data_IF_178994922177
#
_entry.id   IF_178994922177
#
_cell.length_a   1.000
_cell.length_b   1.000
_cell.length_c   1.000
_cell.angle_alpha   90.00
_cell.angle_beta   90.00
_cell.angle_gamma   90.00
#
_symmetry.space_group_name_H-M   'P 1'
#
loop_
_entity.id
_entity.type
_entity.pdbx_description
1 polymer ?
#
# COMPACT_ATOMS: atom_id res chain seq x y z
N UNK A 1 -26.50 0.30 -2.38
CA UNK A 1 -26.38 -1.26 -2.68
C UNK A 1 -24.99 -0.61 -3.64
N UNK A 2 -23.74 -1.70 -3.69
CA UNK A 2 -22.44 -1.72 -4.37
C UNK A 2 -23.07 -2.12 -5.98
N UNK A 3 -22.57 -0.66 -6.85
CA UNK A 3 -22.55 -1.12 -8.21
C UNK A 3 -21.47 -1.79 -8.93
N UNK A 4 -21.47 -1.68 -9.74
CA UNK A 4 -20.34 -3.30 -10.67
C UNK A 4 -19.12 -2.03 -11.12
N UNK A 5 -19.79 -0.25 -11.18
CA UNK A 5 -18.74 0.76 -11.21
C UNK A 5 -17.82 0.72 -10.52
N UNK A 6 -18.78 0.88 -8.75
CA UNK A 6 -18.22 1.15 -7.27
C UNK A 6 -16.72 0.12 -7.71
N UNK A 7 -16.99 -1.60 -7.74
CA UNK A 7 -16.44 -2.23 -7.79
C UNK A 7 -14.90 -2.45 -8.60
N UNK A 8 -15.45 -2.15 -9.23
CA UNK A 8 -14.09 -1.53 -11.01
C UNK A 8 -13.47 -0.65 -10.21
N UNK A 9 -13.67 0.43 -9.73
CA UNK A 9 -13.31 1.52 -9.55
C UNK A 9 -12.31 1.27 -7.85
N UNK A 10 -12.99 0.87 -6.78
CA UNK A 10 -12.25 0.27 -5.71
C UNK A 10 -10.81 -0.51 -6.11
N UNK A 11 -11.39 -1.70 -7.05
CA UNK A 11 -10.37 -2.78 -7.58
C UNK A 11 -9.07 -1.58 -8.59
N UNK A 12 -9.59 -0.28 -9.40
CA UNK A 12 -8.47 0.19 -10.50
C UNK A 12 -7.71 1.03 -8.92
N UNK A 13 -8.24 1.47 -7.70
CA UNK A 13 -7.75 1.85 -6.19
C UNK A 13 -6.51 1.42 -5.80
N UNK A 14 -6.75 -0.21 -5.79
CA UNK A 14 -5.77 -1.00 -5.37
C UNK A 14 -4.58 -1.16 -5.99
N UNK A 15 -5.19 -1.66 -7.33
CA UNK A 15 -4.02 -1.76 -8.43
C UNK A 15 -3.00 -0.63 -8.36
N UNK A 16 -3.15 0.08 -8.22
CA UNK A 16 -2.84 1.66 -8.65
C UNK A 16 -1.68 2.31 -7.97
N UNK A 17 -1.99 1.17 -6.35
CA UNK A 17 -0.68 1.32 -5.77
C UNK A 17 0.70 0.43 -6.60
N UNK A 18 0.53 -0.02 -6.94
CA UNK A 18 1.46 -0.18 -7.78
C UNK A 18 2.48 0.82 -8.86
N UNK A 19 1.69 2.19 -9.24
CA UNK A 19 2.29 3.08 -9.80
C UNK A 19 3.77 3.10 -9.16
N UNK A 20 4.14 2.76 -7.61
CA UNK A 20 5.11 2.91 -7.55
C UNK A 20 6.50 2.78 -7.68
N UNK A 21 5.94 1.47 -8.72
CA UNK A 21 7.48 0.70 -9.63
C UNK A 21 7.57 1.16 -10.72
N UNK A 22 7.05 2.15 -11.22
CA UNK A 22 7.09 3.42 -12.58
C UNK A 22 8.24 4.57 -12.07
N UNK A 23 7.34 5.24 -11.29
CA UNK A 23 7.99 6.36 -10.37
C UNK A 23 7.83 6.72 -8.87
N UNK A 24 8.55 7.42 -8.28
CA UNK A 24 8.77 7.55 -7.06
C UNK A 24 7.23 8.26 -6.04
N UNK A 25 6.96 7.41 -5.03
CA UNK A 25 5.73 8.16 -4.55
C UNK A 25 4.69 7.47 -5.16
N UNK A 26 4.62 6.99 -6.64
CA UNK A 26 3.41 6.63 -6.95
C UNK A 26 2.50 5.64 -6.38
N UNK A 27 2.96 4.52 -5.67
CA UNK A 27 1.88 4.02 -4.60
C UNK A 27 1.45 4.59 -3.43
N UNK A 28 1.18 5.57 -3.35
CA UNK A 28 0.69 6.78 -2.19
C UNK A 28 -0.02 7.59 -3.40
N UNK A 29 0.50 8.06 -4.33
CA UNK A 29 -0.28 9.25 -5.15
C UNK A 29 -1.26 8.87 -5.96
N UNK A 30 -1.10 7.68 -6.60
CA UNK A 30 -1.97 7.05 -7.78
C UNK A 30 -3.42 6.95 -6.71
N UNK A 31 -3.44 5.61 -5.79
CA UNK A 31 -4.70 5.51 -5.24
C UNK A 31 -5.14 6.98 -3.96
N UNK A 32 -4.16 7.47 -3.88
CA UNK A 32 -4.90 8.68 -3.32
C UNK A 32 -5.79 9.75 -4.48
N UNK A 33 -4.89 9.94 -5.46
CA UNK A 33 -5.75 10.88 -6.70
C UNK A 33 -7.22 10.07 -7.11
N UNK A 34 -6.99 8.86 -7.17
CA UNK A 34 -8.17 8.24 -7.49
C UNK A 34 -9.32 8.22 -6.28
N UNK A 35 -9.13 7.85 -4.87
CA UNK A 35 -10.10 7.47 -3.93
C UNK A 35 -10.20 8.98 -3.81
N UNK A 36 -9.83 10.44 -4.47
CA UNK A 36 -10.30 11.89 -3.48
C UNK A 36 -11.29 11.91 -5.03
N UNK A 37 -10.88 11.86 -6.21
CA UNK A 37 -11.89 11.65 -7.11
C UNK A 37 -13.66 11.20 -7.20
N UNK A 38 -13.57 10.41 -5.96
CA UNK A 38 -15.07 9.58 -5.58
C UNK A 38 -15.04 9.11 -4.84
N UNK A 39 -14.29 9.63 -3.62
CA UNK A 39 -14.69 9.49 -2.19
C UNK A 39 -15.96 9.92 -1.54
N UNK A 40 -16.55 10.68 -2.16
CA UNK A 40 -18.42 11.31 -1.88
C UNK A 40 -18.96 10.58 -2.63
N UNK A 41 -18.92 9.78 -3.68
CA UNK A 41 -20.09 9.09 -4.13
C UNK A 41 -20.33 7.65 -3.92
N UNK A 42 -19.67 7.24 -3.36
CA UNK A 42 -19.97 5.76 -2.69
C UNK A 42 -19.25 4.89 -1.52
N UNK A 43 -19.62 4.96 -0.67
CA UNK A 43 -18.98 4.66 0.87
C UNK A 43 -18.27 3.11 0.69
N UNK A 44 -18.14 2.59 -0.37
CA UNK A 44 -17.63 1.22 -0.50
C UNK A 44 -16.06 2.04 -1.36
N UNK A 45 -16.15 2.77 -2.06
CA UNK A 45 -14.94 3.55 -2.59
C UNK A 45 -14.54 4.10 -1.26
N UNK A 46 -14.74 4.61 -0.81
CA UNK A 46 -14.25 5.34 0.41
C UNK A 46 -13.45 4.57 1.48
N UNK A 47 -14.38 3.70 1.79
CA UNK A 47 -13.50 2.25 2.72
C UNK A 47 -12.15 1.51 1.89
N UNK A 48 -12.32 1.78 0.43
CA UNK A 48 -11.12 0.97 -0.15
C UNK A 48 -10.15 1.96 -0.88
N UNK A 49 -10.61 3.10 -0.41
CA UNK A 49 -9.74 4.32 -0.68
C UNK A 49 -8.42 4.71 0.39
N UNK A 50 -9.49 4.69 1.39
CA UNK A 50 -8.86 4.72 2.57
C UNK A 50 -7.88 3.34 3.34
N UNK A 51 -8.19 2.22 2.68
CA UNK A 51 -7.41 0.99 3.26
C UNK A 51 -6.27 1.14 2.10
N UNK A 52 -6.33 1.71 1.21
CA UNK A 52 -5.47 1.62 0.17
C UNK A 52 -4.23 2.54 0.64
N UNK A 53 -5.04 3.55 0.66
CA UNK A 53 -4.02 4.70 0.85
C UNK A 53 -3.22 4.75 2.41
N UNK A 54 -3.93 4.40 3.83
CA UNK A 54 -3.57 3.74 4.69
C UNK A 54 -2.33 2.65 5.02
N UNK A 55 -2.48 1.64 3.97
CA UNK A 55 -1.49 0.93 4.22
C UNK A 55 -0.56 1.14 3.14
N UNK A 56 -0.52 1.69 2.21
CA UNK A 56 1.12 2.40 1.69
C UNK A 56 1.47 3.48 2.34
N UNK A 57 0.48 4.35 3.17
CA UNK A 57 1.37 5.06 3.87
C UNK A 57 2.11 4.48 5.34
N UNK A 58 1.59 3.45 5.79
CA UNK A 58 2.06 2.48 6.69
C UNK A 58 3.43 1.64 6.44
N UNK A 59 3.60 1.36 5.31
CA UNK A 59 4.33 0.68 4.51
C UNK A 59 5.43 1.58 4.29
N UNK A 60 4.89 3.12 3.86
CA UNK A 60 6.43 3.93 3.86
C UNK A 60 6.89 4.68 5.13
N UNK A 61 6.23 4.31 6.48
CA UNK A 61 6.28 4.78 7.49
C UNK A 61 7.54 3.38 7.96
N UNK A 62 7.37 2.33 7.70
CA UNK A 62 7.76 1.31 7.94
C UNK A 62 9.12 0.97 7.71
N UNK A 63 9.13 1.37 6.15
CA UNK A 63 9.94 1.66 5.40
C UNK A 63 11.26 2.48 5.81
N UNK A 64 10.99 3.66 6.36
CA UNK A 64 11.31 4.87 6.39
C UNK A 64 12.56 4.42 7.87
N UNK A 65 11.89 3.99 8.86
CA UNK A 65 12.08 3.60 9.89
C UNK A 65 13.16 2.72 9.81
N UNK A 66 13.37 1.45 9.15
CA UNK A 66 13.91 0.77 9.08
C UNK A 66 14.98 0.99 8.12
N UNK A 67 14.88 2.19 7.74
CA UNK A 67 16.41 2.83 6.72
C UNK A 67 16.96 3.70 7.93
N UNK A 68 16.37 4.12 8.77
CA UNK A 68 17.38 4.90 10.16
C UNK A 68 18.02 3.61 10.61
N UNK A 69 17.28 2.81 11.09
CA UNK A 69 18.03 1.51 11.78
C UNK A 69 19.14 1.07 11.34
N UNK A 70 19.23 0.96 9.62
CA UNK A 70 20.22 -0.17 8.78
C UNK A 70 21.45 1.10 9.07
N UNK A 71 21.47 2.60 9.26
CA UNK A 71 22.52 3.14 8.41
C UNK A 71 23.68 2.93 9.76
N UNK A 72 23.35 3.09 11.03
CA UNK A 72 24.18 2.58 12.08
C UNK A 72 25.01 1.37 12.02
N UNK A 73 23.89 0.36 11.71
CA UNK A 73 24.12 -0.86 11.30
C UNK A 73 25.28 -1.04 10.27
N UNK A 74 25.06 -0.69 9.36
CA UNK A 74 26.26 -0.25 7.94
C UNK A 74 27.28 0.27 8.10
N UNK A 75 27.37 1.02 9.39
CA UNK A 75 28.65 1.59 9.17
C UNK A 75 29.38 0.75 10.24
N UNK A 76 29.13 0.48 11.32
CA UNK A 76 29.59 -0.49 12.23
C UNK A 76 29.73 -1.85 11.53
N UNK A 77 29.56 -2.10 11.05
CA UNK A 77 29.52 -3.72 9.93
C UNK A 77 30.41 -3.17 8.20
N UNK A 78 30.81 -2.31 8.52
CA UNK A 78 31.43 -2.16 7.47
C UNK A 78 31.01 -2.57 6.20
N UNK A 79 29.65 -2.40 5.88
CA UNK A 79 29.02 -2.25 4.47
C UNK A 79 27.84 -3.52 4.73
N UNK A 80 28.64 -4.67 5.59
CA UNK A 80 27.86 -5.79 5.68
C UNK A 80 26.55 -5.50 5.78
N UNK A 81 26.01 -4.36 6.50
CA UNK A 81 24.30 -3.97 6.67
C UNK A 81 23.66 -3.46 5.55
N UNK A 82 24.06 -3.91 4.52
CA UNK A 82 23.44 -3.82 3.37
C UNK A 82 22.92 -5.14 2.93
N UNK A 83 23.83 -6.14 3.17
CA UNK A 83 23.18 -7.76 2.70
C UNK A 83 21.75 -7.66 3.23
N UNK A 84 22.18 -7.62 4.83
CA UNK A 84 20.67 -7.92 5.90
C UNK A 84 19.65 -6.73 5.22
N UNK A 85 19.64 -5.35 4.47
CA UNK A 85 18.68 -5.02 4.38
C UNK A 85 18.03 -5.64 2.78
N UNK A 86 18.91 -6.24 1.68
CA UNK A 86 18.61 -6.58 0.52
C UNK A 86 17.52 -7.72 1.40
N UNK A 87 18.23 -8.63 2.26
CA UNK A 87 17.21 -10.25 2.21
C UNK A 87 15.90 -9.46 2.76
N UNK A 88 16.11 -8.21 3.88
CA UNK A 88 15.05 -8.16 3.98
C UNK A 88 13.89 -7.54 3.30
N UNK A 89 14.51 -7.16 2.25
CA UNK A 89 12.92 -6.36 1.84
C UNK A 89 12.45 -7.18 0.33
N UNK A 90 13.18 -8.27 0.25
CA UNK A 90 12.18 -9.25 -0.26
C UNK A 90 10.99 -9.99 -0.12
N UNK A 91 11.09 -10.00 1.29
CA UNK A 91 9.70 -11.21 2.08
C UNK A 91 8.86 -9.52 2.43
N UNK A 92 9.00 -8.68 2.33
CA UNK A 92 8.40 -7.46 2.35
C UNK A 92 7.80 -7.08 1.18
N UNK A 93 8.43 -7.38 0.39
CA UNK A 93 7.93 -6.85 -0.79
C UNK A 93 6.75 -7.53 -1.51
N UNK A 94 7.15 -9.29 -1.03
CA UNK A 94 6.07 -10.54 -1.57
C UNK A 94 4.99 -10.77 -0.98
N UNK A 95 5.08 -10.22 0.11
CA UNK A 95 3.80 -9.72 1.14
C UNK A 95 2.92 -8.56 0.19
N UNK A 96 3.35 -7.41 0.66
CA UNK A 96 2.68 -5.99 -0.28
C UNK A 96 2.04 -7.05 -1.56
N UNK A 97 2.97 -7.43 -2.37
CA UNK A 97 2.02 -7.92 -3.47
C UNK A 97 1.11 -8.89 -3.01
N UNK A 98 1.34 -9.95 -2.38
CA UNK A 98 0.12 -10.56 -2.11
C UNK A 98 -1.33 -9.70 -1.34
N UNK A 99 -0.75 -8.89 -0.40
CA UNK A 99 -2.00 -7.73 0.00
C UNK A 99 -2.74 -7.13 -1.12
N UNK A 100 -2.33 -6.56 -1.96
CA UNK A 100 -2.46 -5.88 -2.76
C UNK A 100 -3.62 -6.76 -4.00
N UNK A 101 -2.79 -7.60 -4.28
CA UNK A 101 -3.85 -8.53 -5.00
C UNK A 101 -5.10 -9.04 -4.53
N UNK A 102 -4.94 -9.67 -2.92
CA UNK A 102 -5.79 -10.28 -2.27
C UNK A 102 -6.90 -8.98 -2.08
N UNK A 103 -6.77 -7.79 -1.72
CA UNK A 103 -7.64 -6.75 -1.39
C UNK A 103 -8.23 -5.96 -3.02
N UNK A 104 -7.41 -6.08 -4.07
CA UNK A 104 -8.36 -6.51 -5.26
C UNK A 104 -8.87 -6.87 -6.02
N UNK A 105 -8.93 -8.54 -5.56
CA UNK A 105 -9.70 -9.40 -5.59
C UNK A 105 -11.17 -9.35 -5.30
N UNK A 106 -11.15 -9.18 -3.78
CA UNK A 106 -11.90 -8.44 -2.32
C UNK A 106 -12.74 -7.84 -2.96
N UNK A 107 -12.11 -6.36 -3.37
CA UNK A 107 -13.17 -5.15 -4.05
C UNK A 107 -13.45 -5.57 -5.55
N UNK A 108 -13.45 -6.65 -6.59
CA UNK A 108 -14.09 -6.72 -7.54
C UNK A 108 -15.30 -8.11 -7.03
N UNK A 109 -15.08 -8.89 -6.21
CA UNK A 109 -16.21 -9.18 -5.28
C UNK A 109 -16.98 -8.65 -4.96
N UNK A 110 -16.86 -7.35 -4.44
CA UNK A 110 -17.63 -6.16 -3.45
C UNK A 110 -17.56 -6.72 -2.44
N UNK A 111 -16.61 -7.68 -1.44
CA UNK A 111 -15.84 -7.48 -0.55
C UNK A 111 -15.32 -6.35 -0.01
N UNK A 112 -15.80 -5.98 1.07
CA UNK A 112 -14.32 -5.34 2.38
C UNK A 112 -13.39 -6.09 2.60
N UNK A 113 -12.24 -5.51 2.29
CA UNK A 113 -10.53 -5.71 3.08
C UNK A 113 -10.05 -5.01 3.84
N UNK A 114 -9.20 -5.57 4.91
CA UNK A 114 -8.52 -4.38 5.70
C UNK A 114 -7.31 -5.54 5.47
N UNK A 115 -6.42 -4.30 5.15
CA UNK A 115 -4.89 -4.92 4.58
C UNK A 115 -4.47 -5.37 6.45
N UNK A 116 -3.92 -6.29 6.66
CA UNK A 116 -2.83 -6.39 7.73
C UNK A 116 -1.74 -5.27 8.11
N UNK A 117 -1.71 -5.19 9.21
CA UNK A 117 -0.41 -4.04 9.47
C UNK A 117 -0.03 -2.74 9.29
N UNK A 118 -1.32 -2.49 8.98
CA UNK A 118 -2.03 -1.12 9.39
C UNK A 118 -2.53 -0.08 9.48
N UNK A 119 -1.60 0.84 9.56
CA UNK A 119 -1.82 2.15 10.65
C UNK A 119 -3.39 3.42 9.90
N UNK A 120 -3.89 3.25 10.79
CA UNK A 120 -5.10 4.26 10.00
C UNK A 120 -5.25 6.16 9.98
N UNK A 121 -4.13 6.04 9.19
CA UNK A 121 -4.05 7.95 9.03
C UNK A 121 -4.92 8.50 9.15
N UNK A 122 -6.18 7.92 8.25
CA UNK A 122 -7.42 8.64 7.57
C UNK A 122 -8.76 7.87 8.06
N UNK A 123 -9.30 8.19 8.80
CA UNK A 123 -10.66 7.83 9.36
C UNK A 123 -12.01 8.24 8.43
#
# INVERSE_FOLDING_TARGET
>A
MTNQNDKNYSTIIQLSTFAGFVFPFGNIIAPLILWMAKKNESSFIDAHGKSAVNFQMSLMLYSFILAILIIPITIFTLGLGLIFLIIAIIPVFILNMILIISASISASRGEYYEYPFTIEFIK
#
